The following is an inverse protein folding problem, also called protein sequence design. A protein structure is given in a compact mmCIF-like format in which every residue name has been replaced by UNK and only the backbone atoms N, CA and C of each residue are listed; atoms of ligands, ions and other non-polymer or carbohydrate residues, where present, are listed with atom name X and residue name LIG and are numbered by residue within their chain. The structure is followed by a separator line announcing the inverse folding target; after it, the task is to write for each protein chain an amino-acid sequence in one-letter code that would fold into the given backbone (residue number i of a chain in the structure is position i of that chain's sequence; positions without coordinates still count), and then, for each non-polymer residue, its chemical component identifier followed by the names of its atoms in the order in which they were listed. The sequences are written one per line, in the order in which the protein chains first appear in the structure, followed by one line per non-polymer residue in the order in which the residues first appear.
data_IF_766160205857
#
_entry.id   IF_766160205857
#
_cell.length_a   1.000
_cell.length_b   1.000
_cell.length_c   1.000
_cell.angle_alpha   90.00
_cell.angle_beta   90.00
_cell.angle_gamma   90.00
#
_symmetry.space_group_name_H-M   'P 1'
#
loop_
_entity.id
_entity.type
_entity.pdbx_description
1 polymer ?
#
# COMPACT_ATOMS: atom_id res chain seq x y z
N UNK A 1 -22.98 3.18 -26.85
CA UNK A 1 -23.37 3.72 -25.61
C UNK A 1 -23.05 3.83 -24.75
N UNK A 2 -21.54 3.21 -23.99
CA UNK A 2 -21.50 3.09 -22.30
C UNK A 2 -22.25 3.72 -21.77
N UNK A 3 -23.03 3.44 -21.09
CA UNK A 3 -23.42 4.93 -20.01
C UNK A 3 -22.45 5.00 -18.78
N UNK A 4 -21.38 6.02 -18.58
CA UNK A 4 -20.60 6.07 -17.66
C UNK A 4 -21.29 6.11 -16.14
N UNK A 5 -20.87 5.45 -14.89
CA UNK A 5 -21.46 5.25 -13.79
C UNK A 5 -20.82 6.37 -12.87
N UNK A 6 -21.52 7.31 -13.06
CA UNK A 6 -21.08 9.00 -12.17
C UNK A 6 -22.36 8.94 -10.99
N UNK A 7 -21.87 7.85 -9.70
CA UNK A 7 -23.14 8.47 -8.76
C UNK A 7 -21.86 7.98 -7.42
N UNK A 8 -22.01 9.42 -6.77
CA UNK A 8 -21.15 10.03 -5.69
C UNK A 8 -21.53 8.75 -4.57
N UNK A 9 -22.65 8.62 -4.49
CA UNK A 9 -23.42 7.23 -3.19
C UNK A 9 -22.97 6.31 -3.68
N UNK A 10 -22.92 5.91 -5.23
CA UNK A 10 -22.93 4.12 -5.18
C UNK A 10 -21.21 4.32 -4.92
N UNK A 11 -20.51 5.35 -5.18
CA UNK A 11 -18.96 4.93 -5.22
C UNK A 11 -18.52 4.85 -3.18
N UNK A 12 -19.28 5.96 -2.11
CA UNK A 12 -19.65 5.39 -1.12
C UNK A 12 -19.72 4.02 -0.69
N UNK A 13 -20.43 3.60 -0.88
CA UNK A 13 -21.26 1.89 -0.68
C UNK A 13 -20.18 0.99 -1.22
N UNK A 14 -20.04 1.66 -2.22
CA UNK A 14 -18.66 0.36 -2.68
C UNK A 14 -17.20 0.29 -2.23
N UNK A 15 -16.82 1.60 -1.60
CA UNK A 15 -15.71 1.92 -0.88
C UNK A 15 -15.96 2.00 0.89
N UNK A 16 -16.91 1.06 1.56
CA UNK A 16 -17.33 0.74 3.19
C UNK A 16 -16.62 -0.26 3.43
N UNK A 17 -16.56 -1.30 1.86
CA UNK A 17 -16.10 -2.70 2.58
C UNK A 17 -14.30 -2.20 2.93
N UNK A 18 -13.98 -1.48 1.89
CA UNK A 18 -12.59 -0.91 1.68
C UNK A 18 -12.37 -0.38 3.14
N UNK A 19 -13.38 0.20 3.46
CA UNK A 19 -13.05 1.57 4.44
C UNK A 19 -12.96 0.29 5.77
N UNK A 20 -13.80 -0.07 6.23
CA UNK A 20 -14.01 -1.12 7.69
C UNK A 20 -12.34 -2.36 7.36
N UNK A 21 -12.16 -2.58 6.15
CA UNK A 21 -10.53 -3.07 6.31
C UNK A 21 -9.67 -2.28 6.31
N UNK A 22 -9.47 -0.81 5.89
CA UNK A 22 -8.11 0.19 6.06
C UNK A 22 -8.47 0.66 7.78
N UNK A 23 -9.34 0.76 8.29
CA UNK A 23 -10.05 1.00 9.55
C UNK A 23 -9.00 0.17 10.26
N UNK A 24 -8.98 -1.17 10.69
CA UNK A 24 -8.09 -2.27 11.25
C UNK A 24 -7.09 -2.39 11.10
N UNK A 25 -6.51 -2.06 9.73
CA UNK A 25 -5.07 -1.90 9.23
C UNK A 25 -4.39 -0.92 10.33
N UNK A 26 -5.07 0.39 9.78
CA UNK A 26 -4.28 1.67 9.88
C UNK A 26 -4.62 2.02 11.15
N UNK A 27 -5.07 1.04 12.27
CA UNK A 27 -5.27 1.06 13.79
C UNK A 27 -3.80 0.79 14.37
N UNK A 28 -3.60 -0.70 13.45
CA UNK A 28 -1.93 -1.40 14.04
C UNK A 28 -1.33 -0.47 13.30
N UNK A 29 -1.16 0.17 12.50
CA UNK A 29 -0.12 1.13 11.72
C UNK A 29 0.03 2.27 12.78
N UNK A 30 -0.77 3.06 13.24
CA UNK A 30 -1.09 3.71 14.65
C UNK A 30 -0.46 3.52 15.50
N UNK A 31 -0.56 2.59 16.09
CA UNK A 31 0.27 1.58 17.24
C UNK A 31 1.31 1.67 17.03
N UNK A 32 2.40 0.71 15.67
CA UNK A 32 3.37 0.54 16.01
C UNK A 32 4.08 2.14 15.41
N UNK A 33 3.62 2.93 14.52
CA UNK A 33 4.12 4.33 14.26
C UNK A 33 4.58 4.59 15.38
N UNK A 34 3.76 4.79 16.93
CA UNK A 34 4.00 5.72 18.40
C UNK A 34 5.02 4.61 18.92
N UNK A 35 4.68 3.63 18.85
CA UNK A 35 6.01 2.67 19.62
C UNK A 35 7.02 2.69 18.86
N UNK A 36 7.36 3.32 17.34
CA UNK A 36 8.59 3.32 16.68
C UNK A 36 9.42 4.83 17.53
N UNK A 37 8.18 5.88 17.89
CA UNK A 37 9.01 6.84 18.56
C UNK A 37 8.31 8.18 18.00
N UNK A 38 6.96 8.18 17.00
CA UNK A 38 6.78 9.16 16.04
C UNK A 38 5.39 9.34 17.57
N UNK A 39 5.27 10.84 17.41
CA UNK A 39 4.59 11.54 18.01
C UNK A 39 3.37 11.33 17.34
N UNK A 40 1.79 10.93 17.66
CA UNK A 40 0.92 10.72 17.43
C UNK A 40 -0.06 11.93 16.29
N UNK A 41 0.22 12.91 16.46
CA UNK A 41 -0.19 13.57 14.91
C UNK A 41 0.80 13.97 13.99
N UNK A 42 2.30 13.11 14.04
CA UNK A 42 3.25 13.14 12.91
C UNK A 42 2.40 11.62 11.78
N UNK A 43 2.04 10.24 12.99
CA UNK A 43 1.29 8.94 12.70
C UNK A 43 0.19 9.84 11.82
N UNK A 44 -0.65 10.33 12.61
CA UNK A 44 -2.21 10.90 10.98
C UNK A 44 -1.62 11.67 10.05
N UNK A 45 -0.58 12.45 10.46
CA UNK A 45 -0.22 13.39 9.34
C UNK A 45 0.43 12.41 7.78
N UNK A 46 1.23 11.57 7.93
CA UNK A 46 1.85 10.61 7.18
C UNK A 46 0.67 9.64 6.66
N UNK A 47 -0.46 9.34 7.64
CA UNK A 47 -1.64 8.63 7.03
C UNK A 47 -2.59 9.65 5.89
N UNK A 48 -2.93 10.91 6.60
CA UNK A 48 -3.41 11.55 5.30
C UNK A 48 -2.84 12.49 4.66
N UNK A 49 -1.34 12.37 4.48
CA UNK A 49 -0.56 12.51 2.73
C UNK A 49 -0.16 11.36 1.82
N UNK A 50 -0.23 10.41 2.63
CA UNK A 50 -0.05 8.95 1.89
C UNK A 50 -0.91 7.82 1.86
N UNK A 51 -1.60 6.89 1.21
CA UNK A 51 -2.51 5.82 1.35
C UNK A 51 -1.80 4.41 1.16
N UNK A 52 -0.04 4.14 1.33
CA UNK A 52 0.36 3.00 1.21
C UNK A 52 0.82 2.18 2.03
N UNK A 53 0.28 1.67 2.48
CA UNK A 53 0.48 0.95 3.64
C UNK A 53 1.46 0.76 3.87
N UNK A 54 2.17 -0.17 3.09
CA UNK A 54 3.73 -0.49 2.68
C UNK A 54 4.73 0.39 2.58
N UNK A 55 4.34 1.53 1.87
CA UNK A 55 5.30 2.63 2.43
C UNK A 55 5.50 3.57 3.61
N UNK A 56 4.53 3.17 3.84
CA UNK A 56 4.32 3.94 5.46
C UNK A 56 5.12 3.37 6.59
N UNK A 57 4.88 1.74 6.43
CA UNK A 57 5.40 0.90 7.28
C UNK A 57 7.01 0.89 6.84
N UNK A 58 7.29 1.15 5.80
CA UNK A 58 8.95 1.17 5.55
C UNK A 58 9.71 2.60 5.85
N UNK A 59 8.62 3.27 5.96
CA UNK A 59 9.11 5.15 6.13
C UNK A 59 9.69 4.95 7.31
N UNK A 60 8.58 4.70 8.44
CA UNK A 60 8.57 5.05 9.79
C UNK A 60 10.34 5.05 10.63
N UNK A 61 10.86 3.47 10.44
CA UNK A 61 12.26 3.24 10.51
C UNK A 61 13.24 4.01 9.82
N UNK A 62 13.48 4.66 9.17
CA UNK A 62 13.81 5.08 8.28
C UNK A 62 13.76 6.62 9.03
N UNK A 63 12.87 7.15 9.02
CA UNK A 63 12.46 8.50 9.56
C UNK A 63 12.84 8.68 11.12
N UNK A 64 12.64 7.40 11.68
CA UNK A 64 13.08 7.67 13.36
C UNK A 64 14.40 6.93 13.55
N UNK A 65 15.02 6.55 12.72
CA UNK A 65 16.43 6.41 12.29
C UNK A 65 17.23 7.70 12.24
N UNK A 66 16.28 8.66 11.87
CA UNK A 66 17.42 9.63 11.39
C UNK A 66 18.26 9.28 9.99
N UNK A 67 17.45 8.32 9.06
CA UNK A 67 18.27 8.36 7.72
C UNK A 67 18.04 9.21 6.57
N UNK A 68 19.27 9.16 5.84
CA UNK A 68 18.79 10.19 4.77
C UNK A 68 17.61 10.27 4.32
N UNK A 69 16.87 11.92 3.77
CA UNK A 69 15.93 11.88 3.13
C UNK A 69 16.21 11.17 1.55
N UNK A 70 16.96 10.52 1.00
CA UNK A 70 17.28 10.16 -0.41
C UNK A 70 16.92 8.86 0.18
N UNK A 71 16.78 8.11 0.69
CA UNK A 71 17.24 6.95 1.18
C UNK A 71 15.49 6.47 1.61
N UNK A 72 14.99 7.91 2.09
CA UNK A 72 13.33 7.85 2.25
C UNK A 72 12.71 7.74 0.36
N UNK A 73 12.84 8.85 -0.23
CA UNK A 73 12.11 9.29 -1.53
C UNK A 73 12.42 8.09 -2.20
N UNK A 74 14.06 7.21 -2.51
CA UNK A 74 13.83 5.76 -3.34
C UNK A 74 13.13 4.55 -2.49
N UNK A 75 13.13 4.17 -1.64
CA UNK A 75 12.38 3.52 -0.84
C UNK A 75 10.75 3.16 -1.23
N UNK A 76 10.31 5.18 -1.38
CA UNK A 76 8.96 5.00 -1.49
C UNK A 76 8.82 4.89 -2.80
N UNK A 77 9.75 5.65 -3.78
CA UNK A 77 9.52 5.62 -5.33
C UNK A 77 9.63 3.63 -6.02
N UNK A 78 10.35 2.59 -5.06
CA UNK A 78 10.67 1.20 -5.34
C UNK A 78 9.17 0.58 -4.59
N UNK A 79 8.78 0.75 -4.05
CA UNK A 79 7.52 0.58 -3.17
C UNK A 79 6.20 0.84 -4.04
N UNK A 80 6.18 1.96 -4.08
CA UNK A 80 5.21 2.56 -4.82
C UNK A 80 5.19 2.80 -6.27
N UNK A 81 6.02 1.85 -7.19
CA UNK A 81 5.62 1.54 -8.68
C UNK A 81 4.71 1.47 -9.44
N UNK A 82 4.59 0.51 -8.25
CA UNK A 82 3.00 0.10 -8.93
C UNK A 82 1.80 0.41 -9.11
N UNK A 83 1.89 1.77 -8.47
CA UNK A 83 0.64 2.73 -8.71
C UNK A 83 0.35 3.27 -9.69
N UNK A 84 1.78 3.46 -10.22
CA UNK A 84 2.23 4.42 -11.28
C UNK A 84 1.48 3.32 -12.57
N UNK A 85 1.51 2.30 -12.61
CA UNK A 85 1.06 1.54 -13.80
C UNK A 85 -0.80 0.95 -13.37
N UNK A 86 -0.82 0.52 -12.04
CA UNK A 86 -2.26 1.09 -11.63
C UNK A 86 -2.99 2.34 -12.34
N UNK A 87 -2.69 3.48 -12.16
CA UNK A 87 -2.87 4.97 -12.48
C UNK A 87 -3.41 5.00 -14.21
N UNK A 88 -1.85 4.51 -14.63
CA UNK A 88 -2.03 4.20 -16.06
C UNK A 88 -3.14 3.73 -16.70
N UNK A 89 -3.57 2.04 -16.19
CA UNK A 89 -4.58 1.34 -16.47
C UNK A 89 -6.09 1.82 -15.83
N UNK A 90 -5.93 2.28 -14.87
CA UNK A 90 -7.25 3.28 -14.61
C UNK A 90 -7.44 4.40 -15.15
N UNK A 91 -6.69 4.96 -15.72
CA UNK A 91 -6.89 6.18 -16.51
C UNK A 91 -7.53 5.88 -17.75
N UNK A 92 -7.27 4.67 -18.92
CA UNK A 92 -8.12 4.22 -19.40
C UNK A 92 -9.88 3.75 -19.30
N UNK A 93 -9.99 3.82 -18.20
CA UNK A 93 -11.30 3.34 -17.35
C UNK A 93 -12.10 4.59 -16.85
N UNK A 94 -11.50 5.49 -16.93
CA UNK A 94 -12.42 6.85 -16.54
C UNK A 94 -12.84 7.70 -17.65
N UNK A 95 -14.19 7.96 -17.45
CA UNK A 95 -15.20 8.48 -18.21
C UNK A 95 -14.43 10.20 -18.79
N UNK A 96 -14.20 10.44 -20.31
CA UNK A 96 -13.90 11.83 -20.99
C UNK A 96 -13.86 12.74 -20.32
N UNK A 97 -15.07 12.92 -19.14
CA UNK A 97 -15.20 13.87 -18.54
C UNK A 97 -14.36 13.96 -17.20
N UNK A 98 -13.89 13.38 -17.00
CA UNK A 98 -12.59 13.37 -16.28
C UNK A 98 -11.29 14.37 -16.40
N UNK A 99 -11.51 15.60 -15.20
CA UNK A 99 -10.51 16.83 -15.77
C UNK A 99 -8.70 16.37 -15.46
N UNK A 100 -7.95 16.48 -15.92
CA UNK A 100 -6.35 16.56 -15.49
C UNK A 100 -6.22 16.59 -13.89
N UNK A 101 -6.90 17.63 -13.30
CA UNK A 101 -6.87 18.08 -11.80
C UNK A 101 -7.65 16.80 -11.28
N UNK A 102 -9.00 15.92 -11.88
CA UNK A 102 -9.64 15.18 -11.22
C UNK A 102 -8.75 13.95 -11.52
N UNK A 103 -8.29 13.74 -11.99
CA UNK A 103 -7.05 12.70 -11.86
C UNK A 103 -5.75 12.76 -11.42
N UNK A 104 -5.12 13.59 -11.16
CA UNK A 104 -4.70 13.82 -10.04
C UNK A 104 -5.57 13.34 -8.42
N UNK A 105 -6.19 13.86 -8.19
CA UNK A 105 -7.24 13.54 -7.26
C UNK A 105 -7.50 12.68 -6.71
N UNK A 106 -7.62 11.35 -8.20
CA UNK A 106 -8.09 10.30 -8.12
C UNK A 106 -6.89 9.70 -7.94
N UNK A 107 -6.10 9.80 -8.65
CA UNK A 107 -4.52 9.15 -8.18
C UNK A 107 -3.77 8.93 -7.02
N UNK A 108 -4.15 10.22 -5.95
CA UNK A 108 -3.80 10.32 -4.54
C UNK A 108 -4.92 8.95 -3.82
N UNK A 109 -6.14 8.72 -4.49
CA UNK A 109 -6.93 7.75 -3.52
C UNK A 109 -6.53 6.72 -4.09
N UNK A 110 -5.69 6.11 -5.04
CA UNK A 110 -5.19 4.98 -6.00
C UNK A 110 -5.12 4.01 -5.33
N UNK A 111 -5.61 2.96 -4.06
CA UNK A 111 -5.02 1.90 -3.69
C UNK A 111 -5.24 1.05 -4.87
N UNK A 112 -4.80 -0.93 -4.66
CA UNK A 112 -4.69 -1.88 -4.81
C UNK A 112 -6.42 -1.99 -5.06
N UNK A 113 -6.98 -1.86 -3.99
CA UNK A 113 -8.47 -2.24 -3.65
C UNK A 113 -9.32 -1.24 -4.30
N UNK A 114 -8.93 -0.13 -4.54
CA UNK A 114 -9.82 1.15 -4.85
C UNK A 114 -9.53 0.83 -6.53
N UNK A 115 -8.52 0.51 -7.28
CA UNK A 115 -7.93 0.04 -8.67
C UNK A 115 -9.18 -0.94 -8.81
N UNK A 116 -9.03 -2.33 -8.05
CA UNK A 116 -9.68 -3.58 -8.42
C UNK A 116 -11.10 -3.70 -8.17
N UNK A 117 -11.76 -2.18 -7.62
CA UNK A 117 -13.12 -2.24 -7.54
C UNK A 117 -13.68 -1.22 -8.15
N UNK A 118 -12.70 -0.11 -9.09
CA UNK A 118 -12.86 0.46 -9.99
C UNK A 118 -13.01 -0.19 -11.42
N UNK A 119 -11.88 -0.64 -11.62
CA UNK A 119 -11.58 -1.81 -13.29
C UNK A 119 -12.55 -2.97 -13.20
N UNK A 120 -13.02 -3.37 -12.21
CA UNK A 120 -13.78 -4.49 -12.04
C UNK A 120 -15.44 -4.04 -12.95
N UNK A 121 -15.75 -2.88 -12.82
CA UNK A 121 -16.89 -2.12 -13.15
C UNK A 121 -16.94 -2.39 -14.74
N UNK A 122 -17.92 -2.81 -15.29
CA UNK A 122 -18.33 -2.88 -16.96
C UNK A 122 -18.37 -1.81 -17.69
N UNK A 123 -18.32 -0.61 -16.77
CA UNK A 123 -18.78 0.57 -18.01
C UNK A 123 -17.18 1.30 -17.40
N UNK A 124 -17.65 2.48 -18.11
CA UNK A 124 -16.78 3.78 -17.77
C UNK A 124 -16.95 4.23 -16.29
N UNK A 125 -15.88 4.45 -15.55
CA UNK A 125 -16.59 5.19 -14.27
C UNK A 125 -15.53 6.82 -13.94
N UNK A 126 -17.34 7.28 -13.44
CA UNK A 126 -17.31 8.93 -13.49
C UNK A 126 -16.34 9.60 -12.70
N UNK A 127 -16.22 10.92 -12.34
CA UNK A 127 -15.46 11.26 -11.15
C UNK A 127 -15.92 11.27 -9.78
N UNK A 128 -17.47 11.54 -9.74
CA UNK A 128 -18.30 11.81 -8.23
C UNK A 128 -18.30 10.39 -7.64
N UNK A 129 -18.21 9.34 -8.77
CA UNK A 129 -18.08 7.85 -8.10
C UNK A 129 -16.81 7.79 -7.50
N UNK A 130 -15.47 7.85 -8.70
CA UNK A 130 -14.26 7.68 -8.21
C UNK A 130 -13.57 8.53 -6.47
N UNK A 131 -14.58 9.48 -6.26
CA UNK A 131 -14.63 10.69 -5.22
C UNK A 131 -15.11 9.86 -4.14
N UNK A 132 -16.42 9.46 -4.57
CA UNK A 132 -17.00 8.48 -3.23
C UNK A 132 -16.27 7.39 -2.78
N UNK A 133 -16.19 6.22 -4.10
CA UNK A 133 -15.02 5.15 -3.53
C UNK A 133 -13.62 5.73 -3.40
N UNK A 134 -12.77 6.69 -3.31
CA UNK A 134 -11.42 6.75 -2.79
C UNK A 134 -11.60 7.75 -0.97
N UNK A 135 -12.32 8.35 -1.11
CA UNK A 135 -12.42 9.33 -0.03
C UNK A 135 -13.21 8.68 1.42
N UNK A 136 -13.90 7.55 0.90
CA UNK A 136 -14.91 6.44 2.22
C UNK A 136 -13.92 5.73 2.66
N UNK A 137 -12.55 5.13 1.88
CA UNK A 137 -11.01 4.24 2.56
C UNK A 137 -10.28 4.85 2.91
N UNK A 138 -9.88 6.55 2.58
CA UNK A 138 -9.38 7.40 3.01
C UNK A 138 -9.61 8.30 4.35
N UNK A 139 -10.93 8.15 4.81
CA UNK A 139 -11.86 8.50 6.26
C UNK A 139 -11.40 7.11 6.70
N UNK A 140 -11.63 6.21 6.66
CA UNK A 140 -11.20 4.85 7.42
C UNK A 140 -10.08 4.54 8.32
N UNK A 141 -8.81 5.13 6.95
CA UNK A 141 -7.53 4.85 7.16
C UNK A 141 -6.92 6.14 8.02
N UNK A 142 -7.30 7.27 7.79
CA UNK A 142 -7.28 8.04 8.44
C UNK A 142 -7.84 8.09 10.13
N UNK A 143 -9.12 7.94 10.28
CA UNK A 143 -9.50 6.95 11.31
C UNK A 143 -8.63 6.33 12.45
N UNK A 144 -8.67 5.28 11.51
CA UNK A 144 -7.74 3.89 12.20
C UNK A 144 -6.42 4.36 12.39
N UNK A 145 -5.62 5.45 12.15
CA UNK A 145 -4.52 5.78 12.40
C UNK A 145 -4.72 6.70 13.54
N UNK A 146 -5.68 7.40 13.62
CA UNK A 146 -6.01 8.45 14.88
C UNK A 146 -6.05 7.25 15.80
N UNK A 147 -7.31 6.78 15.78
CA UNK A 147 -7.58 5.59 17.02
C UNK A 147 -6.67 4.96 17.79
N UNK A 148 -5.16 4.22 16.54
CA UNK A 148 -4.57 3.36 16.93
C UNK A 148 -2.97 4.35 17.67
N UNK A 149 -3.04 5.49 17.22
CA UNK A 149 -2.40 6.37 17.52
C UNK A 149 -2.19 6.98 19.21
N UNK A 150 -3.53 6.92 19.09
CA UNK A 150 -3.86 7.86 20.26
C UNK A 150 -3.72 6.14 21.95
N UNK A 151 -4.29 4.83 20.96
CA UNK A 151 -4.83 3.73 21.82
C UNK A 151 -3.43 3.11 22.36
N UNK A 152 -2.28 3.38 21.07
CA UNK A 152 -0.41 2.80 21.55
C UNK A 152 -0.07 3.32 22.89
N UNK A 153 -0.67 5.04 22.90
CA UNK A 153 -0.34 5.33 24.54
C UNK A 153 -0.91 5.02 25.50
N UNK A 154 -1.97 4.41 25.65
CA UNK A 154 -2.56 4.16 26.35
C UNK A 154 -2.69 2.07 27.07
N UNK A 155 -2.54 1.77 25.75
CA UNK A 155 -2.48 0.33 25.79
C UNK A 155 -1.27 -0.22 26.87
N UNK A 156 -1.70 -1.04 27.41
CA UNK A 156 -0.70 -2.24 27.94
C UNK A 156 0.44 -2.76 26.58
N UNK A 157 1.83 -2.58 27.28
CA UNK A 157 2.97 -3.04 25.72
C UNK A 157 2.48 -4.63 25.30
N UNK A 158 1.91 -5.22 25.96
CA UNK A 158 1.50 -6.63 25.99
C UNK A 158 0.82 -6.59 24.66
N UNK A 159 -0.28 -6.03 24.72
CA UNK A 159 -1.33 -5.48 23.53
C UNK A 159 -0.70 -4.96 22.63
N UNK A 160 -0.02 -3.69 22.85
CA UNK A 160 0.50 -3.33 21.73
C UNK A 160 1.11 -3.72 20.89
N UNK A 161 2.34 -4.84 21.34
CA UNK A 161 2.80 -5.55 20.70
C UNK A 161 2.51 -6.61 19.69
N UNK A 162 1.46 -7.56 20.51
CA UNK A 162 0.32 -8.15 19.72
C UNK A 162 -0.40 -7.51 18.79
N UNK A 163 -0.82 -6.09 18.99
CA UNK A 163 -1.44 -5.81 17.76
C UNK A 163 -0.33 -4.97 16.43
N UNK A 164 0.71 -4.85 16.98
CA UNK A 164 1.74 -4.37 16.06
C UNK A 164 1.90 -5.60 15.16
N UNK A 165 2.09 -6.98 15.53
CA UNK A 165 2.35 -8.29 14.86
C UNK A 165 0.95 -8.69 13.95
N UNK A 166 -0.22 -7.85 14.26
CA UNK A 166 -1.35 -8.16 13.15
C UNK A 166 -1.30 -7.29 11.33
N UNK A 167 -0.34 -6.48 12.02
CA UNK A 167 -0.07 -5.59 10.87
C UNK A 167 0.74 -6.65 9.50
N UNK A 168 1.59 -7.32 10.08
CA UNK A 168 2.28 -8.55 9.40
C UNK A 168 1.58 -9.52 8.70
N UNK A 169 0.68 -9.86 9.70
CA UNK A 169 -0.19 -11.08 9.51
C UNK A 169 -1.38 -10.50 8.24
N UNK A 170 -1.54 -9.26 7.83
CA UNK A 170 -2.11 -8.19 7.04
C UNK A 170 -1.56 -8.60 5.62
N UNK A 171 -0.50 -8.18 5.32
CA UNK A 171 0.80 -8.69 4.75
C UNK A 171 0.29 -10.20 3.96
N UNK A 172 0.71 -10.90 4.71
CA UNK A 172 1.12 -12.29 4.43
C UNK A 172 -0.70 -12.75 4.08
N UNK A 173 -2.08 -11.90 4.71
CA UNK A 173 -3.33 -12.37 3.93
C UNK A 173 -3.12 -12.03 2.66
N UNK A 174 -2.32 -10.83 2.30
CA UNK A 174 -2.80 -9.93 0.38
C UNK A 174 -1.62 -10.85 -0.19
N UNK A 175 -0.69 -11.40 0.54
CA UNK A 175 0.25 -11.83 -0.13
C UNK A 175 -0.16 -13.69 -0.81
N UNK A 176 -0.37 -14.46 0.23
CA UNK A 176 -0.82 -15.76 0.15
C UNK A 176 -1.77 -16.37 -1.11
N UNK A 177 -2.76 -15.65 -0.98
CA UNK A 177 -3.32 -16.07 -2.17
C UNK A 177 -3.12 -15.90 -3.70
N UNK A 178 -2.60 -15.17 -4.16
CA UNK A 178 -1.69 -14.34 -5.36
C UNK A 178 -0.95 -15.57 -5.46
N UNK A 179 0.21 -15.92 -4.59
CA UNK A 179 1.10 -16.88 -4.39
C UNK A 179 1.04 -18.25 -4.61
N UNK A 180 -0.16 -18.41 -4.19
CA UNK A 180 -0.87 -19.90 -4.26
C UNK A 180 -1.35 -20.02 -5.64
N UNK A 181 -1.69 -19.39 -6.14
CA UNK A 181 -2.10 -19.34 -7.88
C UNK A 181 -0.91 -19.34 -8.77
N UNK A 182 0.15 -18.04 -8.45
CA UNK A 182 1.02 -18.18 -9.21
C UNK A 182 2.15 -18.51 -8.42
N UNK A 183 3.44 -19.62 -9.43
CA UNK A 183 4.36 -19.75 -8.77
C UNK A 183 5.66 -19.22 -8.97
N UNK A 184 5.65 -18.25 -9.82
CA UNK A 184 6.62 -17.14 -9.80
C UNK A 184 6.99 -15.77 -8.80
N UNK A 185 5.57 -15.67 -8.81
CA UNK A 185 5.44 -14.90 -7.10
C UNK A 185 5.51 -15.62 -5.95
N UNK A 186 5.39 -16.65 -5.84
CA UNK A 186 5.72 -17.30 -4.49
C UNK A 186 7.31 -17.79 -4.51
N UNK A 187 7.89 -17.57 -5.79
CA UNK A 187 9.50 -18.03 -5.71
C UNK A 187 9.62 -16.51 -5.24
N UNK A 188 9.40 -15.68 -6.06
CA UNK A 188 9.54 -13.87 -5.45
C UNK A 188 9.64 -13.62 -4.09
N UNK A 189 8.64 -14.21 -2.99
CA UNK A 189 8.44 -14.02 -1.99
C UNK A 189 9.19 -15.07 -1.32
N UNK A 190 9.93 -15.80 -1.26
CA UNK A 190 10.45 -16.46 -1.35
C UNK A 190 12.17 -16.35 -0.79
N UNK A 191 12.62 -15.97 -2.25
CA UNK A 191 14.39 -15.04 -2.30
C UNK A 191 13.88 -13.71 -1.79
N UNK A 192 12.76 -12.82 -1.98
CA UNK A 192 13.00 -11.47 -0.68
C UNK A 192 13.30 -11.65 0.71
N UNK A 193 12.49 -13.13 0.90
CA UNK A 193 12.33 -13.38 2.58
C UNK A 193 13.86 -14.01 2.69
N UNK A 194 14.64 -14.86 2.09
CA UNK A 194 15.97 -15.24 2.08
C UNK A 194 16.73 -13.96 1.65
N UNK A 195 16.90 -13.53 0.61
CA UNK A 195 17.49 -11.91 0.80
C UNK A 195 17.85 -10.88 2.27
N UNK A 196 16.52 -11.01 2.67
CA UNK A 196 16.08 -10.12 4.14
C UNK A 196 16.65 -10.87 4.78
N UNK A 197 16.58 -11.87 5.33
CA UNK A 197 17.74 -12.76 6.64
C UNK A 197 18.81 -12.90 6.24
N UNK A 198 19.64 -12.50 5.14
CA UNK A 198 20.53 -12.66 4.66
C UNK A 198 21.28 -11.02 5.04
N UNK A 199 20.30 -10.09 5.23
CA UNK A 199 20.44 -8.81 5.34
C UNK A 199 20.37 -8.47 6.90
N UNK A 200 19.82 -9.39 7.63
CA UNK A 200 19.97 -9.35 8.87
C UNK A 200 20.78 -9.83 9.84
N UNK A 201 21.21 -11.25 9.12
CA UNK A 201 22.21 -12.30 10.29
C UNK A 201 23.51 -11.96 9.72
N UNK A 202 23.66 -11.34 8.37
CA UNK A 202 25.01 -11.67 7.93
C UNK A 202 26.28 -9.84 8.35
N UNK A 203 27.26 -10.25 9.31
CA UNK A 203 27.84 -9.03 9.74
C UNK A 203 28.01 -7.78 9.05
N UNK A 204 28.27 -8.20 8.09
CA UNK A 204 28.86 -6.86 6.53
C UNK A 204 27.26 -6.39 6.16
N UNK A 205 26.50 -6.96 6.12
CA UNK A 205 25.67 -6.66 5.39
C UNK A 205 24.16 -5.52 6.41
N UNK A 206 24.27 -6.15 7.41
CA UNK A 206 23.29 -5.71 8.79
C UNK A 206 23.97 -4.05 8.79
N UNK A 207 24.82 -3.85 8.25
CA UNK A 207 24.91 -2.19 8.66
C UNK A 207 24.78 -1.62 7.20
N UNK A 208 23.74 -2.36 6.26
CA UNK A 208 23.14 -2.09 5.13
C UNK A 208 22.00 -1.34 5.70
N UNK A 209 21.64 0.21 5.43
CA UNK A 209 19.96 1.08 6.38
C UNK A 209 19.07 -0.12 5.75
N UNK A 210 18.16 0.04 6.49
CA UNK A 210 16.82 -0.67 6.54
C UNK A 210 16.04 -0.22 5.19
N UNK A 211 16.05 0.86 4.83
CA UNK A 211 15.59 1.44 3.57
C UNK A 211 16.52 0.34 2.32
N UNK A 212 17.47 0.72 1.66
CA UNK A 212 18.18 0.13 0.50
C UNK A 212 18.57 -1.23 0.98
N UNK A 213 18.04 -2.21 2.46
CA UNK A 213 18.08 -3.42 2.37
C UNK A 213 16.66 -4.08 1.34
N UNK A 214 15.90 -2.95 1.95
CA UNK A 214 14.13 -3.05 1.60
C UNK A 214 14.29 -3.36 -0.01
N UNK A 215 14.86 -2.04 -0.61
CA UNK A 215 14.71 -1.95 -2.16
C UNK A 215 15.80 -2.92 -2.88
N UNK A 216 16.77 -3.71 -2.51
CA UNK A 216 17.60 -4.59 -3.21
C UNK A 216 16.92 -5.58 -2.88
N UNK A 217 16.24 -5.73 -1.90
CA UNK A 217 15.34 -6.99 -1.41
C UNK A 217 14.56 -7.20 -2.71
N UNK A 218 13.46 -5.86 -2.98
CA UNK A 218 12.39 -5.91 -3.55
C UNK A 218 12.65 -5.73 -5.15
N UNK A 219 13.99 -5.35 -5.46
CA UNK A 219 14.87 -5.19 -7.19
C UNK A 219 14.97 -6.58 -7.33
N UNK A 220 15.87 -6.93 -6.78
CA UNK A 220 16.75 -8.15 -7.26
C UNK A 220 15.98 -9.37 -7.07
N UNK A 221 14.56 -9.60 -6.34
CA UNK A 221 14.05 -10.52 -6.42
C UNK A 221 13.04 -10.77 -7.73
N UNK A 222 12.29 -9.42 -7.70
CA UNK A 222 11.47 -9.13 -8.89
C UNK A 222 11.87 -8.89 -10.30
N UNK A 223 13.44 -8.79 -10.55
CA UNK A 223 14.23 -8.74 -11.68
C UNK A 223 14.63 -10.28 -11.85
N UNK A 224 15.43 -11.01 -11.20
CA UNK A 224 15.39 -12.47 -10.93
C UNK A 224 14.20 -13.03 -11.52
N UNK A 225 13.19 -13.05 -11.02
CA UNK A 225 11.65 -14.06 -11.24
C UNK A 225 11.07 -13.17 -12.32
N UNK A 226 11.38 -12.23 -13.21
CA UNK A 226 10.77 -11.24 -14.23
C UNK A 226 11.65 -11.69 -15.52
N UNK A 227 13.25 -12.21 -15.53
CA UNK A 227 13.94 -12.99 -16.03
C UNK A 227 13.70 -14.51 -16.40
N UNK A 228 13.63 -15.09 -15.00
CA UNK A 228 13.46 -16.73 -15.38
C UNK A 228 11.82 -17.06 -15.51
N UNK A 229 10.62 -16.06 -15.49
CA UNK A 229 9.79 -16.13 -15.78
C UNK A 229 8.96 -15.27 -16.60
N UNK A 230 9.35 -14.78 -17.42
CA UNK A 230 8.71 -13.92 -18.40
C UNK A 230 7.12 -14.54 -18.76
N UNK A 231 6.56 -13.27 -18.83
CA UNK A 231 4.94 -13.42 -18.77
C UNK A 231 4.79 -13.62 -20.51
N UNK A 232 4.11 -14.49 -20.88
CA UNK A 232 4.04 -14.39 -22.41
C UNK A 232 2.62 -13.91 -22.60
N UNK A 233 3.20 -12.57 -23.35
CA UNK A 233 2.19 -11.70 -24.18
C UNK A 233 0.92 -12.82 -24.59
N UNK A 234 -0.13 -12.44 -24.49
CA UNK A 234 -1.15 -13.50 -25.16
C UNK A 234 -1.78 -12.41 -26.37
N UNK A 235 -1.43 -12.82 -27.51
CA UNK A 235 -1.28 -12.49 -28.49
C UNK A 235 -3.07 -12.71 -28.93
N UNK A 236 -3.60 -11.13 -28.89
CA UNK A 236 -4.75 -11.34 -28.99
C UNK A 236 -5.15 -11.21 -30.78
N UNK A 237 -5.27 -12.33 -31.36
CA UNK A 237 -5.78 -12.78 -32.75
C UNK A 237 -7.27 -12.64 -32.64
#
# INVERSE_FOLDING_TARGET
MNKSEDRFIQGIKDGIPIALGYLSVSFAFGIFAVNSGLYFWQAIAISMTNLTSAGQLAGVPIITGRLPFFELALSQIVINMRYALMSISLSQKLDDKVTLLDRFAIAFFNTDEIFAVASGRGNLVGKHYMYGLGLTPFLGWTLGTTLGSIAGNILPQVVTNALGIAIYGMFIAIIMPVAKRNKPVLGTVFLACGLSLIFTFVPVLNKVSSGFAIIICAVVSSLIFALLCPIKEVSHE
#
